data_IF_944223607489
#
_entry.id   IF_944223607489
#
_cell.length_a   1.000
_cell.length_b   1.000
_cell.length_c   1.000
_cell.angle_alpha   90.00
_cell.angle_beta   90.00
_cell.angle_gamma   90.00
#
_symmetry.space_group_name_H-M   'P 1'
#
loop_
_entity.id
_entity.type
_entity.pdbx_description
1 polymer ?
#
# COMPACT_ATOMS: atom_id res chain seq x y z
N UNK A 1 7.07 1.89 2.85
CA UNK A 1 6.86 3.31 3.58
C UNK A 1 6.34 3.11 4.83
N UNK A 2 5.11 1.66 5.07
CA UNK A 2 4.88 1.63 6.45
C UNK A 2 5.75 1.09 7.10
N UNK A 3 6.65 0.35 7.10
CA UNK A 3 7.55 -0.33 7.81
C UNK A 3 8.96 0.77 8.29
N UNK A 4 8.86 1.44 7.63
CA UNK A 4 9.98 2.36 7.67
C UNK A 4 10.12 2.87 9.58
N UNK A 5 9.17 3.93 9.81
CA UNK A 5 8.63 3.92 10.93
C UNK A 5 9.13 3.06 12.01
N UNK A 6 8.42 1.59 11.82
CA UNK A 6 8.79 0.57 12.82
C UNK A 6 10.15 0.61 12.92
N UNK A 7 10.51 0.49 12.28
CA UNK A 7 12.18 0.41 12.23
C UNK A 7 12.90 1.10 12.86
N UNK A 8 12.45 2.49 12.85
CA UNK A 8 12.93 3.62 13.75
C UNK A 8 12.79 3.26 15.58
N UNK A 9 11.52 2.63 15.35
CA UNK A 9 11.52 1.96 16.82
C UNK A 9 12.26 0.70 17.54
N UNK A 10 11.65 -0.19 16.18
CA UNK A 10 12.80 -1.30 16.80
C UNK A 10 14.35 -0.83 17.07
N UNK A 11 15.12 -0.51 16.50
CA UNK A 11 16.07 0.25 16.52
C UNK A 11 16.90 1.02 17.65
N UNK A 12 15.49 1.49 18.70
CA UNK A 12 15.92 2.00 19.95
C UNK A 12 16.28 0.41 20.77
N UNK A 13 15.59 -0.23 20.50
CA UNK A 13 15.92 -1.77 21.27
C UNK A 13 17.71 -1.95 21.04
N UNK A 14 18.64 -2.07 22.44
CA UNK A 14 19.79 -2.45 22.28
C UNK A 14 20.14 -3.77 21.79
N UNK A 15 19.42 -4.77 21.87
CA UNK A 15 20.24 -5.83 21.30
C UNK A 15 18.96 -6.16 20.27
N UNK A 16 18.64 -5.68 19.54
CA UNK A 16 18.64 -5.76 17.57
C UNK A 16 19.10 -5.16 16.59
N UNK A 17 19.67 -6.24 15.54
CA UNK A 17 20.22 -5.32 14.67
C UNK A 17 19.26 -5.66 13.31
N UNK A 18 19.27 -4.39 12.59
CA UNK A 18 17.79 -4.32 11.75
C UNK A 18 18.61 -4.38 10.51
N UNK A 19 18.52 -5.07 9.93
CA UNK A 19 18.63 -4.93 8.21
C UNK A 19 17.48 -5.30 7.28
N UNK A 20 18.01 -4.08 6.24
CA UNK A 20 17.11 -3.99 5.42
C UNK A 20 17.29 -4.77 4.11
N UNK A 21 16.73 -5.56 3.62
CA UNK A 21 16.26 -5.86 2.00
C UNK A 21 15.11 -4.92 1.43
N UNK A 22 15.61 -5.00 0.03
CA UNK A 22 15.01 -4.31 -1.38
C UNK A 22 15.45 -4.71 -2.17
N UNK A 23 13.66 -4.72 -3.10
CA UNK A 23 14.20 -5.15 -4.57
C UNK A 23 14.82 -3.86 -5.32
N UNK A 24 15.38 -3.79 -6.90
CA UNK A 24 15.43 -3.24 -7.75
C UNK A 24 14.64 -1.89 -8.03
N UNK A 25 13.40 -2.12 -7.43
CA UNK A 25 12.03 -1.06 -7.74
C UNK A 25 12.38 0.28 -6.81
N UNK A 26 12.62 -0.04 -5.37
CA UNK A 26 12.60 0.80 -3.98
C UNK A 26 13.88 1.54 -3.93
N UNK A 27 14.79 1.40 -4.37
CA UNK A 27 16.59 1.60 -4.02
C UNK A 27 16.61 3.01 -3.63
N UNK A 28 15.65 3.97 -4.39
CA UNK A 28 16.35 5.54 -3.42
C UNK A 28 15.48 5.47 -2.20
N UNK A 29 14.66 5.27 -1.86
CA UNK A 29 14.22 5.73 -0.26
C UNK A 29 14.95 5.00 0.92
N UNK A 30 15.86 4.12 0.29
CA UNK A 30 16.49 3.22 1.41
C UNK A 30 17.98 3.53 1.54
N UNK A 31 18.29 4.06 0.66
CA UNK A 31 20.27 4.30 0.96
C UNK A 31 20.48 5.01 1.99
N UNK A 32 19.45 5.53 2.58
CA UNK A 32 20.16 6.32 4.11
C UNK A 32 20.10 5.54 5.45
N UNK A 33 19.70 4.28 5.08
CA UNK A 33 19.71 3.08 6.18
C UNK A 33 21.03 2.31 6.25
N UNK A 34 22.08 2.61 7.05
CA UNK A 34 23.20 1.85 7.35
C UNK A 34 23.86 0.70 7.06
N UNK A 35 22.51 0.12 7.05
CA UNK A 35 22.56 -1.45 6.97
C UNK A 35 21.56 -1.99 6.21
N UNK A 36 22.04 -2.27 4.67
CA UNK A 36 21.06 -1.91 3.37
C UNK A 36 21.43 -3.03 2.40
N UNK A 37 20.73 -4.11 1.99
CA UNK A 37 21.57 -4.83 0.65
C UNK A 37 20.37 -4.92 -0.58
N UNK A 38 20.27 -5.47 -1.85
CA UNK A 38 19.59 -6.09 -2.58
C UNK A 38 19.12 -6.77 -2.47
N UNK A 39 18.10 -7.62 -2.82
CA UNK A 39 17.65 -8.93 -2.25
C UNK A 39 16.98 -9.51 -3.65
N UNK A 40 17.48 -10.48 -4.03
CA UNK A 40 16.54 -11.75 -4.94
C UNK A 40 15.49 -12.10 -4.31
N UNK A 41 14.38 -11.74 -4.62
CA UNK A 41 13.59 -12.33 -3.23
C UNK A 41 13.52 -14.29 -3.92
N UNK A 42 13.93 -14.66 -4.74
CA UNK A 42 13.99 -16.31 -4.96
C UNK A 42 15.29 -17.20 -4.04
N UNK A 43 15.83 -15.90 -4.15
CA UNK A 43 17.20 -16.31 -2.86
C UNK A 43 16.79 -16.11 -1.34
N UNK A 44 15.56 -15.41 -1.13
CA UNK A 44 15.19 -15.46 0.04
C UNK A 44 15.79 -17.08 1.51
N UNK A 45 15.18 -17.86 0.73
CA UNK A 45 15.06 -19.03 1.37
C UNK A 45 16.19 -19.59 1.93
N UNK A 46 17.11 -19.28 1.63
CA UNK A 46 19.04 -19.38 1.75
C UNK A 46 19.36 -18.31 2.89
N UNK A 47 18.99 -17.76 3.22
CA UNK A 47 19.27 -17.00 4.01
C UNK A 47 19.07 -17.20 5.28
N UNK A 48 20.12 -17.40 6.65
CA UNK A 48 20.00 -18.95 7.44
C UNK A 48 20.41 -17.81 8.95
N UNK A 49 20.90 -16.40 9.10
CA UNK A 49 21.58 -15.77 10.06
C UNK A 49 20.47 -14.30 10.45
N UNK A 50 19.17 -14.89 10.45
CA UNK A 50 18.21 -13.40 9.99
C UNK A 50 16.95 -14.59 11.37
N UNK A 51 17.04 -14.37 12.38
CA UNK A 51 16.18 -14.45 13.64
C UNK A 51 14.49 -14.61 13.42
N UNK A 52 14.40 -13.28 12.88
CA UNK A 52 13.04 -12.96 12.65
C UNK A 52 13.13 -12.06 11.21
N UNK A 53 11.98 -11.96 10.17
CA UNK A 53 11.92 -12.18 9.12
C UNK A 53 10.68 -11.20 9.24
N UNK A 54 10.54 -9.73 8.65
CA UNK A 54 9.36 -9.09 8.81
C UNK A 54 9.30 -8.20 7.20
N UNK A 55 7.96 -8.80 7.14
CA UNK A 55 7.63 -7.91 5.45
C UNK A 55 6.14 -7.72 5.49
N UNK A 56 6.10 -6.10 4.73
CA UNK A 56 5.27 -5.93 4.55
C UNK A 56 4.23 -6.05 3.37
N UNK A 57 4.83 -6.98 2.41
CA UNK A 57 4.42 -7.66 1.23
C UNK A 57 4.20 -9.44 1.29
N UNK A 58 3.74 -10.56 0.81
CA UNK A 58 3.27 -11.45 0.83
C UNK A 58 4.80 -12.26 0.18
N UNK A 59 5.06 -13.04 0.63
CA UNK A 59 6.55 -13.97 0.27
C UNK A 59 5.81 -15.00 0.40
N UNK A 60 6.39 -15.62 -0.80
CA UNK A 60 5.89 -16.86 -0.95
C UNK A 60 7.22 -17.99 -0.55
N UNK A 61 8.44 -17.76 -0.55
CA UNK A 61 9.69 -18.39 -0.04
C UNK A 61 10.10 -17.49 0.94
N UNK A 62 10.27 -18.28 2.17
CA UNK A 62 11.01 -17.56 3.19
C UNK A 62 12.01 -17.92 3.40
N UNK A 63 13.11 -17.22 3.68
CA UNK A 63 14.19 -17.47 4.76
C UNK A 63 13.96 -18.68 6.03
N UNK A 64 15.25 -19.10 5.87
CA UNK A 64 15.69 -20.15 6.95
C UNK A 64 15.32 -19.45 8.38
N UNK A 65 14.25 -19.02 8.88
CA UNK A 65 14.30 -18.72 10.28
C UNK A 65 13.83 -19.02 11.47
N UNK A 66 13.34 -18.35 12.32
CA UNK A 66 12.66 -18.70 13.16
C UNK A 66 11.23 -18.14 13.55
N UNK A 67 10.83 -17.16 13.28
CA UNK A 67 10.45 -16.40 13.16
C UNK A 67 10.17 -15.94 11.77
N UNK A 68 8.34 -15.74 11.39
CA UNK A 68 7.92 -15.26 9.80
C UNK A 68 7.00 -14.37 10.30
N UNK A 69 7.19 -12.51 10.59
CA UNK A 69 6.42 -12.12 10.66
C UNK A 69 5.60 -11.38 9.44
N UNK A 70 4.71 -11.37 9.10
CA UNK A 70 3.35 -10.72 7.92
C UNK A 70 2.98 -9.12 8.27
N UNK A 71 3.22 -8.09 8.50
CA UNK A 71 2.11 -6.84 8.05
C UNK A 71 1.15 -6.15 7.29
N UNK A 72 0.32 -6.61 7.41
CA UNK A 72 -0.81 -6.16 6.68
C UNK A 72 -0.33 -4.47 5.88
N UNK A 73 -0.25 -4.34 4.53
CA UNK A 73 -0.05 -3.35 4.28
C UNK A 73 -1.38 -2.36 3.75
N UNK A 74 -2.59 -2.99 3.97
CA UNK A 74 -3.94 -2.47 3.50
C UNK A 74 -4.68 -2.72 4.71
N UNK A 75 -5.49 -1.33 5.00
CA UNK A 75 -6.51 -1.22 6.06
C UNK A 75 -7.38 -2.53 6.10
N UNK A 76 -7.95 -3.16 5.00
CA UNK A 76 -9.40 -3.50 4.95
C UNK A 76 -9.36 -4.65 4.07
N UNK A 77 -8.42 -4.60 2.82
CA UNK A 77 -8.81 -5.79 1.53
C UNK A 77 -7.37 -5.75 1.32
N UNK A 78 -6.57 -7.22 1.41
CA UNK A 78 -5.44 -7.60 0.56
C UNK A 78 -5.98 -8.02 -1.14
N UNK A 79 -6.44 -7.51 -2.39
CA UNK A 79 -6.93 -7.67 -3.51
C UNK A 79 -7.32 -8.99 -3.60
N UNK A 80 -8.21 -9.88 -3.34
CA UNK A 80 -8.63 -10.91 -3.25
C UNK A 80 -9.77 -11.13 -4.27
N UNK A 81 -9.36 -10.55 -5.34
CA UNK A 81 -10.21 -10.52 -6.34
C UNK A 81 -10.41 -11.45 -7.07
N UNK A 82 -9.26 -12.46 -7.27
CA UNK A 82 -8.96 -13.79 -8.13
C UNK A 82 -8.43 -15.07 -7.20
N UNK A 83 -9.57 -16.28 -7.05
CA UNK A 83 -9.97 -17.18 -6.46
C UNK A 83 -8.70 -18.06 -6.37
N UNK A 84 -7.96 -17.43 -7.43
CA UNK A 84 -6.72 -18.62 -7.39
C UNK A 84 -5.56 -17.63 -7.22
N UNK A 85 -5.14 -16.23 -6.99
CA UNK A 85 -4.50 -15.37 -6.37
C UNK A 85 -4.85 -15.13 -4.92
N UNK A 86 -6.01 -15.43 -4.34
CA UNK A 86 -6.45 -15.57 -2.90
C UNK A 86 -6.15 -17.24 -2.20
N UNK A 87 -5.91 -17.79 -3.04
CA UNK A 87 -5.63 -19.16 -2.57
C UNK A 87 -4.21 -19.27 -2.53
N UNK A 88 -3.36 -18.83 -3.20
CA UNK A 88 -1.80 -18.66 -3.12
C UNK A 88 -1.26 -17.95 -2.09
N UNK A 89 -2.07 -16.40 -2.13
CA UNK A 89 -1.95 -15.89 -0.95
C UNK A 89 -2.19 -16.35 0.30
N UNK A 90 -3.15 -17.22 0.84
CA UNK A 90 -3.35 -17.93 2.10
C UNK A 90 -2.59 -19.02 2.53
N UNK A 91 -2.05 -19.72 1.33
CA UNK A 91 -0.64 -20.78 1.38
C UNK A 91 -0.16 -19.99 1.80
N UNK A 92 0.75 -18.55 1.09
CA UNK A 92 1.84 -18.21 1.63
C UNK A 92 1.50 -17.77 3.02
N UNK A 93 0.58 -16.96 3.52
CA UNK A 93 0.38 -16.69 4.88
C UNK A 93 -0.08 -17.41 5.79
N UNK A 94 -0.09 -18.98 5.74
CA UNK A 94 -0.32 -19.96 6.59
C UNK A 94 1.26 -20.61 6.60
N UNK A 95 2.38 -19.63 6.03
CA UNK A 95 3.49 -19.91 6.40
C UNK A 95 4.02 -19.19 7.41
N UNK A 96 3.63 -18.31 7.49
CA UNK A 96 4.40 -17.30 8.78
C UNK A 96 3.63 -17.53 10.34
N UNK A 97 4.74 -17.35 11.18
CA UNK A 97 4.34 -17.47 12.56
C UNK A 97 3.24 -16.52 13.40
N UNK A 98 3.21 -15.10 12.74
CA UNK A 98 2.92 -14.11 12.86
C UNK A 98 1.86 -13.32 12.11
N UNK A 99 0.87 -12.67 12.02
CA UNK A 99 -0.46 -12.13 10.95
C UNK A 99 -0.49 -10.85 11.92
N UNK A 100 0.58 -9.78 11.54
CA UNK A 100 -0.33 -8.36 12.16
C UNK A 100 -1.05 -7.65 11.29
N UNK A 101 -2.40 -7.06 11.90
CA UNK A 101 -3.73 -7.12 11.43
C UNK A 101 -3.91 -5.86 11.80
N UNK A 102 -5.02 -4.82 10.48
CA UNK A 102 -5.23 -3.68 10.74
C UNK A 102 -6.81 -3.77 12.29
N UNK A 103 -7.50 -4.58 12.01
CA UNK A 103 -8.68 -4.68 13.10
C UNK A 103 -9.12 -6.08 13.49
N UNK A 104 -9.99 -6.44 13.87
CA UNK A 104 -10.89 -7.33 15.07
C UNK A 104 -11.20 -8.19 13.20
N UNK A 105 -12.13 -7.18 12.56
CA UNK A 105 -12.98 -7.11 10.99
C UNK A 105 -12.23 -8.36 10.43
N UNK A 106 -10.99 -7.47 9.99
CA UNK A 106 -9.78 -8.27 9.30
C UNK A 106 -9.69 -9.39 9.48
N UNK A 107 -9.20 -10.09 11.23
CA UNK A 107 -8.88 -11.29 11.70
C UNK A 107 -9.85 -12.41 11.39
N UNK A 108 -11.02 -11.77 11.52
CA UNK A 108 -12.11 -12.67 11.49
C UNK A 108 -12.92 -12.88 9.66
N UNK A 109 -11.92 -11.97 9.24
CA UNK A 109 -12.01 -11.96 7.49
C UNK A 109 -10.99 -13.35 7.39
N UNK A 110 -10.08 -13.00 7.26
CA UNK A 110 -8.93 -13.85 7.33
C UNK A 110 -8.89 -15.41 8.03
N UNK A 111 -9.64 -15.59 9.06
CA UNK A 111 -9.36 -16.39 9.94
C UNK A 111 -10.98 -17.54 8.35
N UNK A 112 -11.47 -17.07 8.43
CA UNK A 112 -12.84 -17.36 7.88
C UNK A 112 -12.39 -18.17 6.42
N UNK A 113 -11.37 -17.05 5.60
CA UNK A 113 -10.77 -18.04 4.14
C UNK A 113 -9.14 -18.77 4.39
N UNK A 114 -8.66 -18.78 5.30
CA UNK A 114 -7.95 -20.04 5.72
C UNK A 114 -8.66 -21.06 6.18
N UNK A 115 -9.75 -20.96 7.05
CA UNK A 115 -10.39 -22.35 7.29
C UNK A 115 -11.15 -23.03 5.92
N UNK A 116 -11.44 -22.40 4.91
CA UNK A 116 -12.00 -22.46 3.40
C UNK A 116 -10.42 -23.28 2.89
N UNK A 117 -9.69 -22.72 2.87
CA UNK A 117 -8.27 -23.49 2.25
C UNK A 117 -7.59 -24.47 2.98
N UNK A 118 -7.46 -24.89 4.40
CA UNK A 118 -7.01 -25.77 5.16
C UNK A 118 -7.37 -26.94 5.57
N UNK A 119 -8.61 -27.74 4.09
CA UNK A 119 -8.98 -29.12 4.11
C UNK A 119 -8.22 -30.04 4.18
N UNK A 120 -6.83 -29.05 3.07
CA UNK A 120 -5.79 -30.38 2.51
C UNK A 120 -4.62 -30.42 3.19
N UNK A 121 -4.23 -29.64 4.17
CA UNK A 121 -3.17 -29.44 4.88
C UNK A 121 -3.30 -30.15 6.29
N UNK A 122 -2.27 -31.14 6.21
CA UNK A 122 -1.95 -32.07 7.28
C UNK A 122 -0.73 -31.04 8.41
N UNK A 123 -1.45 -31.04 9.39
CA UNK A 123 -0.26 -30.56 10.29
C UNK A 123 0.56 -29.17 10.32
N UNK A 124 0.30 -28.06 9.70
CA UNK A 124 1.51 -26.82 9.80
C UNK A 124 0.31 -26.25 11.24
N UNK A 125 1.53 -25.94 12.11
CA UNK A 125 1.20 -24.78 12.82
C UNK A 125 0.15 -23.59 12.52
N UNK A 126 -0.69 -23.25 12.61
CA UNK A 126 -1.56 -21.76 12.22
C UNK A 126 -0.91 -20.90 12.62
N UNK A 127 -1.01 -19.47 11.75
CA UNK A 127 -0.31 -18.52 12.03
C UNK A 127 -0.91 -17.60 13.46
N UNK A 128 -0.69 -17.06 14.46
CA UNK A 128 -1.02 -16.44 15.47
C UNK A 128 -1.48 -15.13 14.80
N UNK A 129 -2.65 -14.62 14.59
CA UNK A 129 -3.41 -13.30 14.26
C UNK A 129 -2.99 -12.50 15.57
N UNK A 130 -2.72 -11.10 15.08
CA UNK A 130 -2.41 -9.96 16.13
C UNK A 130 -3.32 -8.83 15.46
N UNK A 131 -4.29 -8.37 16.12
CA UNK A 131 -4.55 -6.83 16.00
C UNK A 131 -3.64 -5.87 16.64
N UNK A 132 -3.08 -4.81 15.45
CA UNK A 132 -2.04 -4.48 15.87
C UNK A 132 -2.41 -3.12 15.82
N UNK A 133 -4.06 -2.62 15.08
CA UNK A 133 -4.38 -1.38 14.18
C UNK A 133 -3.44 -1.48 12.99
N UNK A 134 -3.67 0.12 12.40
CA UNK A 134 -2.66 0.27 11.07
C UNK A 134 -2.12 1.20 11.13
N UNK A 135 -0.56 0.94 11.42
CA UNK A 135 0.21 1.95 11.15
C UNK A 135 0.64 3.27 10.44
N UNK A 136 -0.07 2.90 9.07
CA UNK A 136 -0.10 3.71 8.08
C UNK A 136 -1.00 5.11 8.59
N UNK A 137 -2.24 4.56 9.23
CA UNK A 137 -3.25 5.52 9.47
C UNK A 137 -2.64 6.71 10.77
N UNK A 138 -2.06 5.77 12.14
CA UNK A 138 -1.54 6.59 13.07
C UNK A 138 -0.24 7.81 12.51
N UNK A 139 0.34 7.02 11.45
CA UNK A 139 1.20 8.03 10.94
C UNK A 139 0.73 9.10 10.01
N UNK A 140 -0.40 9.36 9.45
CA UNK A 140 -1.24 9.95 8.34
C UNK A 140 -1.63 10.88 9.51
N UNK A 141 -2.09 10.49 10.37
CA UNK A 141 -3.33 11.28 11.16
C UNK A 141 -2.13 12.17 12.19
N UNK A 142 -0.88 11.58 12.88
CA UNK A 142 0.24 12.47 13.49
C UNK A 142 0.28 13.95 12.36
N UNK A 143 0.90 13.59 11.71
CA UNK A 143 1.75 14.33 9.85
C UNK A 143 0.05 15.43 10.16
N UNK A 144 -1.02 14.86 9.64
CA UNK A 144 -2.16 15.95 8.97
C UNK A 144 -2.32 16.95 10.67
N UNK A 145 -2.57 16.21 11.75
CA UNK A 145 -2.96 16.83 12.78
C UNK A 145 -1.83 18.30 13.23
N UNK A 146 -0.75 18.12 12.73
CA UNK A 146 0.48 19.16 13.33
C UNK A 146 0.04 20.61 12.20
N UNK A 147 -0.81 20.32 10.97
CA UNK A 147 -0.58 21.19 9.68
C UNK A 147 -2.09 21.60 9.74
N UNK A 148 -2.16 23.11 9.26
CA UNK A 148 -3.40 23.56 8.99
C UNK A 148 -3.43 23.01 7.52
N UNK A 149 -5.17 22.43 7.81
CA UNK A 149 -5.29 22.10 6.31
C UNK A 149 -5.67 23.39 5.69
N UNK A 150 -5.43 22.89 4.16
CA UNK A 150 -5.91 24.36 3.37
C UNK A 150 -7.48 23.82 2.74
N UNK A 151 -8.01 22.61 2.83
CA UNK A 151 -8.96 22.73 1.71
C UNK A 151 -9.38 23.34 1.00
N UNK A 152 -8.81 23.52 -0.34
CA UNK A 152 -9.60 24.38 -1.31
C UNK A 152 -9.18 23.67 -2.64
N UNK A 153 -8.72 22.25 -2.34
CA UNK A 153 -9.07 21.16 -2.85
C UNK A 153 -9.92 20.21 -3.91
N UNK A 154 -9.90 19.58 -4.46
CA UNK A 154 -10.71 17.24 -4.56
C UNK A 154 -9.53 17.12 -5.16
N UNK A 155 -9.55 15.56 -4.83
CA UNK A 155 -8.33 14.71 -4.96
C UNK A 155 -9.26 14.03 -5.83
N UNK A 156 -8.81 13.83 -6.85
CA UNK A 156 -8.83 12.19 -7.80
C UNK A 156 -7.90 11.26 -7.44
N UNK A 157 -7.77 10.22 -7.19
CA UNK A 157 -6.88 9.00 -6.53
C UNK A 157 -7.63 7.80 -6.90
N UNK A 158 -7.36 7.32 -8.04
CA UNK A 158 -7.95 6.53 -8.91
C UNK A 158 -7.37 5.31 -8.02
N UNK A 159 -7.41 4.01 -8.10
CA UNK A 159 -6.85 2.70 -7.50
C UNK A 159 -5.67 2.36 -8.47
N UNK A 160 -4.83 1.35 -8.54
CA UNK A 160 -4.24 0.50 -9.81
C UNK A 160 -5.12 0.36 -11.05
N UNK A 161 -4.95 0.25 -11.37
CA UNK A 161 -5.62 0.27 -13.25
C UNK A 161 -6.22 -1.22 -13.82
N UNK A 162 -5.10 -1.76 -13.19
CA UNK A 162 -5.44 -3.42 -13.73
C UNK A 162 -5.68 -4.01 -12.34
N UNK A 163 -6.62 -3.46 -10.78
CA UNK A 163 -6.72 -3.97 -10.16
C UNK A 163 -8.75 -4.31 -10.39
N UNK A 164 -9.26 -3.42 -10.97
CA UNK A 164 -10.66 -3.55 -10.96
C UNK A 164 -10.86 -3.97 -13.17
N UNK A 165 -11.45 -5.10 -13.74
CA UNK A 165 -11.75 -5.40 -15.04
C UNK A 165 -12.37 -4.65 -15.62
N UNK A 166 -14.04 -4.84 -14.58
CA UNK A 166 -15.02 -3.70 -15.15
C UNK A 166 -15.60 -2.21 -14.87
N UNK A 167 -14.56 -1.52 -14.10
CA UNK A 167 -14.77 -0.28 -14.02
C UNK A 167 -13.18 0.51 -13.43
N UNK A 168 -13.40 1.40 -13.97
CA UNK A 168 -11.90 2.17 -13.60
C UNK A 168 -12.08 3.27 -13.97
N UNK A 169 -12.21 4.45 -12.70
CA UNK A 169 -12.31 5.78 -12.46
C UNK A 169 -11.56 6.36 -13.71
N UNK A 170 -10.02 6.16 -14.35
CA UNK A 170 -9.32 6.86 -14.87
C UNK A 170 -10.15 7.34 -16.55
N UNK A 171 -10.90 6.07 -16.89
CA UNK A 171 -11.53 6.23 -18.59
C UNK A 171 -12.51 7.30 -18.37
N UNK A 172 -12.64 7.92 -16.85
CA UNK A 172 -14.06 8.74 -16.83
C UNK A 172 -13.14 10.38 -16.28
N UNK A 173 -12.17 9.97 -16.04
CA UNK A 173 -11.23 11.38 -16.02
C UNK A 173 -11.24 12.87 -16.46
N UNK A 174 -11.35 12.89 -17.79
CA UNK A 174 -11.79 13.78 -19.05
C UNK A 174 -13.15 14.62 -18.42
N UNK A 175 -14.01 13.71 -18.36
CA UNK A 175 -15.48 14.20 -18.37
C UNK A 175 -15.70 15.06 -16.72
N UNK A 176 -14.53 13.83 -15.71
CA UNK A 176 -15.12 14.55 -14.46
C UNK A 176 -14.19 15.61 -14.31
N UNK A 177 -13.05 15.85 -14.67
CA UNK A 177 -12.31 16.96 -14.55
C UNK A 177 -12.26 18.05 -15.23
N UNK A 178 -13.43 18.10 -16.09
CA UNK A 178 -14.04 19.02 -16.99
C UNK A 178 -15.26 19.55 -16.42
N UNK A 179 -16.10 18.95 -15.74
CA UNK A 179 -17.32 19.22 -14.96
C UNK A 179 -16.82 19.79 -13.79
N UNK A 180 -15.79 19.26 -12.90
CA UNK A 180 -15.62 19.79 -11.51
C UNK A 180 -15.35 21.50 -11.69
N UNK A 181 -14.42 21.36 -12.93
CA UNK A 181 -13.80 22.71 -13.28
C UNK A 181 -14.20 24.13 -13.42
N UNK A 182 -15.75 23.51 -14.21
CA UNK A 182 -16.59 24.34 -14.50
C UNK A 182 -17.86 24.38 -13.47
N UNK A 183 -17.78 23.55 -12.59
CA UNK A 183 -19.30 23.87 -11.75
C UNK A 183 -18.90 24.13 -9.99
N UNK A 184 -17.35 24.36 -10.73
CA UNK A 184 -17.07 23.82 -8.53
C UNK A 184 -15.57 25.34 -8.66
N UNK A 185 -15.48 26.00 -7.46
CA UNK A 185 -14.49 26.65 -7.49
C UNK A 185 -13.22 25.94 -6.81
N UNK A 186 -13.33 24.66 -6.78
CA UNK A 186 -12.02 23.97 -6.05
C UNK A 186 -10.75 23.66 -7.09
N UNK A 187 -10.04 24.06 -6.71
CA UNK A 187 -8.50 23.36 -7.30
C UNK A 187 -8.73 22.12 -7.13
N UNK A 188 -8.16 20.81 -8.71
CA UNK A 188 -8.48 19.59 -8.69
C UNK A 188 -7.17 19.26 -8.82
N UNK A 189 -6.85 18.24 -7.80
CA UNK A 189 -5.83 17.51 -7.94
C UNK A 189 -5.65 15.87 -8.37
N UNK A 190 -5.66 15.81 -9.67
CA UNK A 190 -5.23 14.45 -10.09
C UNK A 190 -3.85 13.65 -9.35
N UNK A 191 -3.89 12.53 -8.96
CA UNK A 191 -3.15 11.74 -8.14
C UNK A 191 -3.52 10.31 -8.84
N UNK A 192 -2.59 10.00 -9.83
CA UNK A 192 -2.29 8.43 -10.12
C UNK A 192 -1.69 7.70 -9.51
N UNK A 193 -2.31 6.35 -9.60
CA UNK A 193 -1.58 5.19 -8.86
C UNK A 193 -0.11 5.57 -9.11
N UNK A 194 0.57 5.40 -8.00
CA UNK A 194 1.97 5.02 -8.29
C UNK A 194 2.63 3.72 -9.41
N UNK A 195 1.88 2.56 -9.19
CA UNK A 195 2.33 1.29 -10.15
C UNK A 195 1.64 1.82 -11.41
N UNK A 196 0.48 2.53 -11.97
CA UNK A 196 0.26 2.90 -12.92
C UNK A 196 1.84 3.49 -14.21
N UNK A 197 2.67 3.29 -13.61
CA UNK A 197 3.70 4.73 -13.88
C UNK A 197 4.71 3.88 -15.32
N UNK A 198 4.42 2.44 -14.56
CA UNK A 198 4.90 1.30 -16.36
C UNK A 198 4.03 0.70 -16.88
N UNK A 199 3.12 1.46 -16.74
CA UNK A 199 1.78 0.80 -17.58
C UNK A 199 1.54 2.17 -18.96
N UNK A 200 2.26 1.47 -20.31
CA UNK A 200 1.61 2.59 -21.30
C UNK A 200 0.86 2.91 -21.54
N UNK A 201 -0.18 2.23 -21.90
CA UNK A 201 -1.75 3.01 -22.05
C UNK A 201 -2.25 3.73 -21.10
N UNK A 202 -2.11 4.03 -19.66
CA UNK A 202 -2.01 4.61 -18.60
C UNK A 202 -1.19 5.96 -18.82
N UNK A 203 -0.18 5.54 -19.43
CA UNK A 203 0.74 7.03 -20.00
C UNK A 203 0.24 7.77 -20.87
N UNK A 204 -0.51 7.01 -22.35
CA UNK A 204 -1.35 7.84 -23.24
C UNK A 204 -2.50 8.92 -22.08
N UNK A 205 -3.12 8.16 -21.47
CA UNK A 205 -3.88 8.83 -20.90
C UNK A 205 -3.88 10.34 -19.88
N UNK A 206 -2.54 9.84 -19.47
CA UNK A 206 -2.29 11.00 -17.84
C UNK A 206 -1.44 12.08 -19.07
N UNK A 207 -0.89 11.45 -20.44
CA UNK A 207 0.09 12.45 -21.27
C UNK A 207 -1.47 13.58 -21.74
N UNK A 208 -2.41 12.84 -22.28
CA UNK A 208 -3.73 13.56 -22.25
C UNK A 208 -4.15 14.49 -21.61
N UNK A 209 -4.11 13.98 -20.66
CA UNK A 209 -4.98 14.60 -19.29
C UNK A 209 -3.91 15.91 -19.16
N UNK A 210 -2.74 15.84 -18.94
CA UNK A 210 -1.96 17.02 -18.68
C UNK A 210 -1.80 17.68 -19.83
N UNK A 211 -2.17 17.46 -21.34
CA UNK A 211 -1.65 18.09 -22.44
C UNK A 211 -3.27 19.30 -22.22
N UNK A 212 -4.27 18.68 -21.80
CA UNK A 212 -5.35 19.72 -21.86
C UNK A 212 -5.77 20.45 -20.86
N UNK A 213 -5.13 20.01 -19.76
CA UNK A 213 -5.11 21.23 -18.57
C UNK A 213 -3.95 21.81 -17.71
N UNK A 214 -2.66 21.52 -18.40
CA UNK A 214 -1.42 22.01 -17.90
C UNK A 214 -1.29 23.58 -17.51
N UNK A 215 -2.71 24.57 -18.33
CA UNK A 215 -2.84 25.68 -18.44
C UNK A 215 -3.94 25.90 -17.78
N UNK A 216 -4.62 25.18 -17.08
CA UNK A 216 -5.75 25.74 -16.35
C UNK A 216 -4.95 26.09 -14.86
N UNK A 217 -5.21 27.02 -14.18
CA UNK A 217 -4.17 27.18 -12.76
C UNK A 217 -5.18 26.92 -11.61
N UNK A 218 -6.49 25.99 -11.84
CA UNK A 218 -6.75 24.96 -10.91
C UNK A 218 -6.81 23.90 -11.31
N UNK A 219 -6.20 23.24 -11.99
CA UNK A 219 -5.60 21.79 -12.31
C UNK A 219 -3.88 21.30 -11.77
N UNK A 220 -3.77 20.31 -11.31
CA UNK A 220 -2.80 19.82 -11.44
C UNK A 220 -2.48 18.38 -11.04
N UNK A 221 -1.62 17.70 -11.58
CA UNK A 221 -1.33 16.29 -11.48
C UNK A 221 0.11 16.31 -10.56
N UNK A 222 -0.14 15.24 -9.46
CA UNK A 222 0.32 14.73 -8.22
C UNK A 222 0.90 13.78 -8.52
N UNK A 223 2.36 13.60 -8.58
CA UNK A 223 3.34 12.84 -8.84
C UNK A 223 4.39 12.70 -7.51
N UNK A 224 4.26 13.28 -6.66
CA UNK A 224 5.22 13.41 -5.29
C UNK A 224 4.70 12.06 -4.80
N UNK A 225 5.96 11.74 -3.99
CA UNK A 225 6.24 10.58 -3.36
C UNK A 225 5.55 10.38 -2.31
N UNK A 226 4.75 11.58 -1.50
CA UNK A 226 4.33 11.30 -0.31
C UNK A 226 2.87 11.65 -0.27
N UNK A 227 1.76 11.08 -0.27
CA UNK A 227 0.22 11.99 -0.26
C UNK A 227 -0.23 13.17 0.26
N UNK A 228 0.41 13.42 1.45
CA UNK A 228 -0.08 13.71 2.68
C UNK A 228 0.02 15.31 2.54
N UNK A 229 0.75 16.08 1.20
CA UNK A 229 0.73 16.96 0.76
C UNK A 229 -0.80 17.46 0.16
N UNK A 230 -1.17 16.43 -1.06
CA UNK A 230 -2.63 16.65 -1.44
C UNK A 230 -3.76 16.14 -0.34
N UNK A 231 -3.52 14.91 0.80
CA UNK A 231 -4.62 15.20 1.56
C UNK A 231 -5.00 16.10 2.10
N UNK A 232 -3.60 17.31 2.65
CA UNK A 232 -3.66 18.31 3.39
C UNK A 232 -4.89 19.35 2.84
N UNK A 233 -4.63 19.91 1.35
CA UNK A 233 -5.13 20.45 0.44
C UNK A 233 -6.52 20.24 0.27
N UNK A 234 -7.08 18.90 0.35
CA UNK A 234 -8.11 18.30 -0.47
C UNK A 234 -9.04 18.56 0.63
N UNK A 235 -10.59 18.86 0.60
CA UNK A 235 -11.61 18.63 1.38
C UNK A 235 -12.21 17.62 0.80
N UNK A 236 -12.36 17.13 -0.41
CA UNK A 236 -12.98 15.95 -0.87
C UNK A 236 -12.22 15.27 -1.90
N UNK A 237 -12.32 13.79 -1.46
CA UNK A 237 -11.96 13.20 -2.13
C UNK A 237 -12.87 12.52 -3.09
N UNK A 238 -12.44 12.16 -4.73
CA UNK A 238 -12.94 11.11 -5.04
C UNK A 238 -12.59 9.97 -5.91
N UNK A 239 -12.37 8.64 -5.42
CA UNK A 239 -11.54 7.73 -5.90
C UNK A 239 -12.72 6.37 -5.78
N UNK A 240 -11.96 5.46 -6.35
CA UNK A 240 -12.92 4.33 -6.71
C UNK A 240 -12.51 2.90 -6.18
N UNK A 241 -12.64 1.85 -6.29
CA UNK A 241 -12.22 0.72 -4.80
C UNK A 241 -10.87 0.98 -4.58
N UNK A 242 -10.29 1.90 -3.91
CA UNK A 242 -9.12 2.29 -3.13
C UNK A 242 -8.80 2.36 -1.59
N UNK A 243 -7.70 1.91 -1.41
CA UNK A 243 -7.27 1.77 -0.05
C UNK A 243 -6.99 3.21 0.81
N UNK A 244 -7.05 4.45 -0.23
CA UNK A 244 -7.00 5.76 -0.12
C UNK A 244 -7.76 6.48 0.78
N UNK A 245 -8.98 5.67 0.38
CA UNK A 245 -10.36 6.14 0.95
C UNK A 245 -10.22 5.73 2.71
N UNK A 246 -9.62 5.06 3.26
CA UNK A 246 -9.76 4.82 4.16
C UNK A 246 -8.37 5.26 5.32
N UNK A 247 -7.61 5.94 4.23
CA UNK A 247 -6.42 6.98 5.12
C UNK A 247 -7.01 8.53 4.62
N UNK A 248 -7.47 8.63 3.75
CA UNK A 248 -8.38 10.10 3.90
C UNK A 248 -9.52 10.70 4.78
N UNK A 249 -10.18 9.13 5.13
CA UNK A 249 -11.24 9.70 5.91
C UNK A 249 -10.76 9.95 7.81
#
# INVERSE_FOLDING_TARGET
DNILELIDEIKKEKNIEVILGYNLGSSNEIKDYEKTFFINLGYLRFIKQIDIFLSSYVVYDFPSTLNKIYINHDIYDTPMVDLEKEKNLIKALNKCDYIFLSSEIVILSLQKKMNCYSENQIKSKKPQLINTGYLKLDHVYEKLKINKLEEDSILLAPTLSTTLKDFNLDEYLDPIIKELLNNTNFKIIYRPHPGDKANLNKNLILNSINDKYKNNKNFKIDFDTSYLDSYKKSKILITDFSGTAYTYA
#
